data_IF_568179815963
#
_entry.id   IF_568179815963
#
_cell.length_a   1.000
_cell.length_b   1.000
_cell.length_c   1.000
_cell.angle_alpha   90.00
_cell.angle_beta   90.00
_cell.angle_gamma   90.00
#
_symmetry.space_group_name_H-M   'P 1'
#
loop_
_entity.id
_entity.type
_entity.pdbx_description
1 polymer ?
#
# COMPACT_ATOMS: atom_id res chain seq x y z
N UNK A 1 5.96 -8.45 11.36
CA UNK A 1 6.27 -9.43 10.83
C UNK A 1 4.43 -10.45 11.52
N UNK A 2 4.54 -10.16 12.63
CA UNK A 2 3.34 -11.06 13.34
C UNK A 2 1.67 -10.92 12.60
N UNK A 3 1.74 -9.76 12.42
CA UNK A 3 0.07 -9.26 11.75
C UNK A 3 -0.04 -9.86 10.17
N UNK A 4 1.04 -9.93 9.21
CA UNK A 4 1.02 -10.45 8.25
C UNK A 4 1.09 -12.05 8.44
N UNK A 5 1.97 -13.14 8.99
CA UNK A 5 1.72 -14.12 9.68
C UNK A 5 0.24 -14.70 10.17
N UNK A 6 -0.41 -14.04 10.75
CA UNK A 6 -1.74 -13.96 11.38
C UNK A 6 -2.71 -13.50 10.14
N UNK A 7 -2.32 -12.61 9.14
CA UNK A 7 -3.60 -12.42 7.78
C UNK A 7 -3.22 -13.88 7.33
N UNK A 8 -2.36 -14.34 6.88
CA UNK A 8 -1.96 -15.83 6.54
C UNK A 8 -2.80 -16.90 7.05
N UNK A 9 -2.33 -17.38 8.49
CA UNK A 9 -2.96 -18.13 9.06
C UNK A 9 -4.71 -18.42 9.30
N UNK A 10 -4.87 -17.08 9.72
CA UNK A 10 -6.40 -16.71 9.95
C UNK A 10 -7.39 -16.72 8.11
N UNK A 11 -6.63 -16.66 7.16
CA UNK A 11 -7.13 -16.56 6.02
C UNK A 11 -6.79 -17.54 5.03
N UNK A 12 -6.77 -18.88 5.55
CA UNK A 12 -5.69 -19.71 4.80
C UNK A 12 -6.67 -20.51 3.69
N UNK A 13 -7.95 -20.14 3.08
CA UNK A 13 -8.94 -20.91 2.77
C UNK A 13 -9.32 -20.08 1.69
N UNK A 14 -10.72 -20.28 1.00
CA UNK A 14 -11.06 -19.94 -0.44
C UNK A 14 -11.57 -18.52 -0.31
N UNK A 15 -10.92 -17.40 -1.71
CA UNK A 15 -11.05 -15.64 -1.32
C UNK A 15 -13.04 -15.67 -1.57
N UNK A 16 -13.60 -14.42 -0.93
CA UNK A 16 -14.67 -14.21 -0.79
C UNK A 16 -13.93 -12.67 -1.44
N UNK A 17 -14.87 -11.69 -2.16
CA UNK A 17 -15.08 -10.05 -2.28
C UNK A 17 -14.32 -9.65 -1.13
N UNK A 18 -14.54 -9.88 0.49
CA UNK A 18 -13.95 -9.53 1.31
C UNK A 18 -12.87 -9.44 1.80
N UNK A 19 -12.53 -10.52 1.47
CA UNK A 19 -11.03 -11.28 1.91
C UNK A 19 -10.05 -10.81 0.61
N UNK A 20 -10.52 -11.07 -0.07
CA UNK A 20 -9.68 -9.84 -1.83
C UNK A 20 -9.20 -8.14 -1.34
N UNK A 21 -10.16 -7.57 -0.70
CA UNK A 21 -10.27 -6.28 0.11
C UNK A 21 -9.18 -6.21 0.93
N UNK A 22 -9.47 -7.30 2.17
CA UNK A 22 -8.06 -7.25 2.94
C UNK A 22 -7.66 -7.66 3.02
N UNK A 23 -7.20 -8.78 2.23
CA UNK A 23 -6.41 -9.13 1.49
C UNK A 23 -5.53 -8.36 0.79
N UNK A 24 -5.58 -8.81 -1.03
CA UNK A 24 -4.91 -8.55 -1.85
C UNK A 24 -5.00 -7.01 -2.09
N UNK A 25 -6.18 -6.20 -2.16
CA UNK A 25 -5.98 -5.03 -1.85
C UNK A 25 -5.53 -3.84 -0.51
N UNK A 26 -5.59 -4.27 0.32
CA UNK A 26 -5.60 -3.78 1.49
C UNK A 26 -3.99 -3.91 1.53
N UNK A 27 -3.10 -5.43 1.28
CA UNK A 27 -1.89 -5.33 1.43
C UNK A 27 -0.89 -4.87 0.12
N UNK A 28 -1.22 -4.76 -0.97
CA UNK A 28 -1.35 -3.72 -1.76
C UNK A 28 -0.83 -2.30 -1.35
N UNK A 29 -1.91 -1.67 -0.67
CA UNK A 29 -1.87 -0.20 -0.36
C UNK A 29 -1.01 0.03 0.72
N UNK A 30 -1.39 -0.87 1.75
CA UNK A 30 -0.59 -0.65 3.15
C UNK A 30 1.52 -0.81 2.37
N UNK A 31 1.93 -1.52 1.50
CA UNK A 31 3.07 -1.18 0.86
C UNK A 31 3.07 0.20 0.35
N UNK A 32 2.28 0.40 -0.57
CA UNK A 32 2.30 1.93 -1.01
C UNK A 32 2.23 3.07 -0.26
N UNK A 33 1.70 3.01 0.92
CA UNK A 33 1.76 3.80 2.05
C UNK A 33 3.26 4.09 2.80
N UNK A 34 3.70 2.84 2.75
CA UNK A 34 4.96 2.64 3.67
C UNK A 34 6.27 3.09 3.10
N UNK A 35 6.04 3.91 1.22
CA UNK A 35 7.17 4.25 0.57
C UNK A 35 6.91 5.92 0.10
N UNK A 36 7.96 6.61 -0.09
CA UNK A 36 8.69 8.00 -0.10
C UNK A 36 7.56 8.23 -1.45
N UNK A 37 6.90 7.69 -2.29
CA UNK A 37 6.72 8.12 -3.50
C UNK A 37 4.97 8.72 -2.96
N UNK A 38 4.64 7.91 -2.40
CA UNK A 38 3.39 8.26 -1.64
C UNK A 38 3.65 9.12 -0.28
N UNK A 39 4.14 9.14 0.61
CA UNK A 39 4.23 9.71 2.10
C UNK A 39 5.16 10.89 1.80
N UNK A 40 6.59 10.87 0.99
CA UNK A 40 7.63 11.29 1.14
C UNK A 40 7.47 13.71 1.23
N UNK A 41 8.42 13.51 1.72
CA UNK A 41 8.03 15.50 1.99
C UNK A 41 7.84 15.87 0.06
N UNK A 42 7.96 14.82 -0.67
CA UNK A 42 7.97 15.56 -2.33
C UNK A 42 6.89 14.81 -2.81
N UNK A 43 6.86 13.52 -1.88
CA UNK A 43 5.60 12.83 -2.48
C UNK A 43 4.03 13.29 -2.98
N UNK A 44 3.34 11.72 -3.83
CA UNK A 44 2.20 12.61 -3.87
C UNK A 44 0.96 13.06 -2.92
N UNK A 45 1.04 12.89 -1.98
CA UNK A 45 0.04 12.79 -0.75
C UNK A 45 0.23 14.39 -0.25
N UNK A 46 1.53 14.60 -0.18
CA UNK A 46 1.57 15.87 0.55
C UNK A 46 1.64 17.05 -0.33
N UNK A 47 2.03 16.77 -1.98
CA UNK A 47 1.72 18.30 -2.63
C UNK A 47 0.66 17.97 -3.12
N UNK A 48 -0.45 17.24 -2.96
CA UNK A 48 -1.52 17.73 -2.73
C UNK A 48 -2.32 19.07 -2.97
N UNK A 49 -2.64 19.35 -3.72
CA UNK A 49 -3.38 21.00 -3.26
C UNK A 49 -1.99 22.04 -3.55
N UNK A 50 -0.71 21.52 -3.81
CA UNK A 50 0.27 22.38 -4.06
C UNK A 50 0.24 22.97 -5.34
N UNK A 51 -0.21 22.76 -6.64
CA UNK A 51 0.57 22.84 -7.35
C UNK A 51 1.71 22.37 -7.96
N UNK A 52 2.58 21.25 -7.30
CA UNK A 52 3.65 21.10 -7.76
C UNK A 52 3.84 19.58 -7.81
N UNK A 53 4.42 19.19 -9.03
CA UNK A 53 4.66 17.89 -9.64
C UNK A 53 5.32 16.87 -8.31
N UNK A 54 5.04 16.23 -7.99
CA UNK A 54 5.42 15.23 -6.93
C UNK A 54 6.90 13.83 -7.55
N UNK A 55 7.97 14.03 -6.97
CA UNK A 55 9.48 13.47 -7.77
C UNK A 55 8.77 11.86 -7.26
N UNK A 56 9.17 11.16 -8.35
CA UNK A 56 8.82 9.71 -8.11
C UNK A 56 10.20 8.60 -8.90
N UNK A 57 10.88 8.09 -7.89
CA UNK A 57 11.17 6.67 -8.39
C UNK A 57 10.49 5.62 -9.46
N UNK A 58 11.25 5.81 -10.57
CA UNK A 58 10.39 5.50 -11.93
C UNK A 58 10.94 3.67 -11.89
N UNK A 59 11.56 3.10 -10.99
CA UNK A 59 11.88 2.03 -10.98
C UNK A 59 10.96 0.91 -10.65
N UNK A 60 10.86 -0.05 -11.28
CA UNK A 60 9.89 -1.05 -10.79
C UNK A 60 10.19 -1.75 -9.78
N UNK A 61 9.53 -2.67 -8.65
CA UNK A 61 9.84 -3.98 -7.73
C UNK A 61 9.55 -4.90 -8.28
#
# INVERSE_FOLDING_TARGET
>A
ALTAMEANTRFAGPETMETKIFGRLSAWQNWIFQRPNAVGSTGALKLYGTGKRADFDKKRV
#
